data_IF_428421478479
#
_entry.id   IF_428421478479
#
_cell.length_a   1.000
_cell.length_b   1.000
_cell.length_c   1.000
_cell.angle_alpha   90.00
_cell.angle_beta   90.00
_cell.angle_gamma   90.00
#
_symmetry.space_group_name_H-M   'P 1'
#
loop_
_entity.id
_entity.type
_entity.pdbx_description
1 polymer ?
#
# COMPACT_ATOMS: atom_id res chain seq x y z
N UNK A 1 48.84 -2.08 7.80
CA UNK A 1 47.04 -1.72 7.97
C UNK A 1 46.54 -2.86 7.03
N UNK A 2 46.75 -2.79 5.80
CA UNK A 2 45.80 -3.42 5.13
C UNK A 2 44.92 -4.60 5.34
N UNK A 3 46.02 -5.70 5.42
CA UNK A 3 45.38 -7.59 5.34
C UNK A 3 44.11 -7.14 6.03
N UNK A 4 44.43 -6.80 7.62
CA UNK A 4 43.69 -6.63 9.16
C UNK A 4 42.14 -6.28 8.57
N UNK A 5 41.98 -5.31 7.87
CA UNK A 5 41.15 -4.63 7.88
C UNK A 5 40.34 -5.02 6.48
N UNK A 6 40.81 -5.70 5.72
CA UNK A 6 40.37 -7.04 4.25
C UNK A 6 40.11 -8.25 4.97
N UNK A 7 40.67 -8.55 6.18
CA UNK A 7 39.77 -9.92 6.91
C UNK A 7 38.31 -9.59 7.89
N UNK A 8 38.76 -8.43 8.61
CA UNK A 8 37.87 -7.98 9.44
C UNK A 8 36.53 -7.31 8.53
N UNK A 9 36.83 -7.13 7.26
CA UNK A 9 35.98 -6.78 6.23
C UNK A 9 35.29 -7.91 6.14
N UNK A 10 35.58 -8.90 5.41
CA UNK A 10 35.34 -10.54 4.83
C UNK A 10 34.83 -11.20 5.73
N UNK A 11 34.99 -11.12 7.29
CA UNK A 11 34.08 -11.23 8.29
C UNK A 11 32.58 -11.33 8.42
N UNK A 12 32.66 -9.68 8.19
CA UNK A 12 31.69 -8.67 8.46
C UNK A 12 30.39 -9.26 7.09
N UNK A 13 30.90 -9.40 6.10
CA UNK A 13 30.23 -9.65 4.76
C UNK A 13 29.60 -10.99 4.95
N UNK A 14 30.70 -11.90 5.37
CA UNK A 14 29.87 -13.56 5.90
C UNK A 14 28.90 -13.59 7.13
N UNK A 15 29.14 -13.19 8.37
CA UNK A 15 27.85 -12.67 9.21
C UNK A 15 26.64 -12.15 8.67
N UNK A 16 26.56 -11.36 7.73
CA UNK A 16 25.68 -10.48 6.90
C UNK A 16 24.95 -11.27 6.36
N UNK A 17 25.83 -11.69 5.70
CA UNK A 17 24.81 -12.89 4.00
C UNK A 17 24.70 -14.53 4.78
N UNK A 18 25.26 -14.79 6.29
CA UNK A 18 24.69 -15.96 7.30
C UNK A 18 23.32 -15.24 7.43
N UNK A 19 22.91 -13.89 8.27
CA UNK A 19 21.79 -13.68 9.17
C UNK A 19 20.34 -13.60 7.84
N UNK A 20 21.42 -12.97 6.86
CA UNK A 20 20.13 -12.95 5.44
C UNK A 20 19.37 -14.19 4.70
N UNK A 21 20.53 -15.44 4.89
CA UNK A 21 19.64 -16.72 4.35
C UNK A 21 19.13 -17.43 5.67
N UNK A 22 19.49 -17.00 6.99
CA UNK A 22 18.57 -17.82 7.73
C UNK A 22 17.14 -16.99 8.06
N UNK A 23 17.12 -15.80 7.77
CA UNK A 23 15.30 -15.27 7.93
C UNK A 23 15.03 -15.36 6.69
N UNK A 24 15.72 -16.05 5.46
CA UNK A 24 14.97 -16.37 4.28
C UNK A 24 14.30 -17.99 4.63
N UNK A 25 14.99 -18.35 5.24
CA UNK A 25 14.57 -19.92 5.70
C UNK A 25 13.78 -19.89 6.40
N UNK A 26 13.34 -19.24 7.57
CA UNK A 26 12.81 -18.80 8.49
C UNK A 26 11.22 -18.89 7.72
N UNK A 27 11.13 -17.76 7.18
CA UNK A 27 9.99 -17.33 6.02
C UNK A 27 9.48 -18.37 5.12
N UNK A 28 10.39 -19.24 4.44
CA UNK A 28 9.94 -20.80 3.77
C UNK A 28 9.55 -21.49 4.90
N UNK A 29 9.97 -21.97 5.68
CA UNK A 29 9.13 -22.61 6.66
C UNK A 29 7.92 -22.93 7.21
N UNK A 30 7.55 -21.41 7.54
CA UNK A 30 6.89 -21.09 7.99
C UNK A 30 5.25 -21.33 7.16
N UNK A 31 5.59 -20.29 5.93
CA UNK A 31 4.95 -20.72 4.69
C UNK A 31 4.57 -22.02 4.40
N UNK A 32 5.63 -23.19 4.72
CA UNK A 32 5.79 -24.34 4.01
C UNK A 32 4.59 -25.09 5.18
N UNK A 33 4.68 -24.58 6.44
CA UNK A 33 3.40 -24.78 7.63
C UNK A 33 2.16 -24.32 7.67
N UNK A 34 2.48 -23.03 6.99
CA UNK A 34 0.72 -22.69 6.73
C UNK A 34 0.16 -23.15 5.73
N UNK A 35 0.68 -23.75 4.54
CA UNK A 35 0.29 -24.37 2.98
C UNK A 35 -0.41 -26.29 3.83
N UNK A 36 0.86 -26.74 4.47
CA UNK A 36 0.50 -28.20 5.07
C UNK A 36 -1.12 -27.95 5.61
N UNK A 37 -1.63 -26.68 6.58
CA UNK A 37 -2.65 -26.68 7.37
C UNK A 37 -3.62 -25.79 6.39
N UNK A 38 -3.87 -25.82 4.75
CA UNK A 38 -4.42 -25.01 4.16
C UNK A 38 -5.57 -25.56 3.81
N UNK A 39 -5.65 -27.02 4.34
CA UNK A 39 -6.78 -28.09 3.67
C UNK A 39 -7.85 -27.66 5.15
N UNK A 40 -7.25 -27.56 6.18
CA UNK A 40 -8.06 -27.73 7.51
C UNK A 40 -8.61 -26.50 7.43
N UNK A 41 -7.66 -24.81 7.67
CA UNK A 41 -7.54 -23.71 8.13
C UNK A 41 -8.40 -22.56 6.82
N UNK A 42 -8.29 -23.49 5.43
CA UNK A 42 -8.75 -23.02 4.38
C UNK A 42 -7.84 -21.79 4.15
N UNK A 43 -7.83 -21.65 2.61
CA UNK A 43 -7.21 -20.52 1.44
C UNK A 43 -6.84 -19.57 1.92
N UNK A 44 -8.58 -18.96 2.46
CA UNK A 44 -8.56 -17.21 2.85
C UNK A 44 -9.34 -17.52 4.33
N UNK A 45 -8.92 -16.16 4.81
CA UNK A 45 -9.37 -15.95 6.34
C UNK A 45 -9.60 -14.48 6.32
N UNK A 46 -10.37 -13.72 7.71
CA UNK A 46 -11.05 -12.42 7.74
C UNK A 46 -9.80 -11.25 7.45
N UNK A 47 -7.96 -11.58 8.22
CA UNK A 47 -7.13 -10.71 7.65
C UNK A 47 -7.09 -10.66 5.95
N UNK A 48 -6.47 -11.84 5.60
CA UNK A 48 -6.63 -11.76 3.69
C UNK A 48 -7.79 -11.56 3.15
N UNK A 49 -8.54 -11.86 3.24
CA UNK A 49 -9.91 -11.18 2.68
C UNK A 49 -9.86 -9.74 3.01
N UNK A 50 -10.21 -8.86 4.58
CA UNK A 50 -10.07 -7.57 4.39
C UNK A 50 -8.83 -6.86 3.65
N UNK A 51 -7.43 -7.47 3.64
CA UNK A 51 -6.36 -7.43 3.26
C UNK A 51 -6.82 -6.91 1.40
N UNK A 52 -7.15 -7.74 0.83
CA UNK A 52 -7.67 -8.21 -0.73
C UNK A 52 -8.89 -6.91 -0.63
N UNK A 53 -9.50 -7.04 0.03
CA UNK A 53 -10.77 -6.33 -0.25
C UNK A 53 -9.95 -4.45 -0.34
N UNK A 54 -9.20 -4.42 0.69
CA UNK A 54 -8.52 -2.57 0.98
C UNK A 54 -7.59 -2.69 -0.31
N UNK A 55 -6.70 -3.59 -0.43
CA UNK A 55 -5.90 -3.15 -1.55
C UNK A 55 -6.41 -3.45 -3.42
N UNK A 56 -7.74 -3.72 -3.73
CA UNK A 56 -8.25 -4.14 -4.31
C UNK A 56 -8.97 -2.68 -4.52
N UNK A 57 -9.70 -2.01 -3.50
CA UNK A 57 -9.86 -0.72 -3.85
C UNK A 57 -9.34 0.69 -3.97
N UNK A 58 -8.05 0.13 -3.41
CA UNK A 58 -6.90 1.21 -3.15
C UNK A 58 -7.01 2.05 -4.52
N UNK A 59 -6.45 3.17 -4.50
CA UNK A 59 -6.08 4.45 -5.47
C UNK A 59 -4.81 3.72 -5.93
N UNK A 60 -4.97 3.93 -7.31
CA UNK A 60 -3.24 3.34 -7.56
C UNK A 60 -2.96 2.62 -7.51
N UNK A 61 -3.53 1.18 -7.37
CA UNK A 61 -3.49 -0.33 -7.51
C UNK A 61 -4.59 -0.46 -8.31
N UNK A 62 -3.64 -1.28 -9.52
CA UNK A 62 -4.69 -1.56 -10.56
C UNK A 62 -4.37 -3.38 -10.64
N UNK A 63 -5.60 -3.84 -11.13
CA UNK A 63 -5.76 -5.32 -11.06
C UNK A 63 -5.02 -6.14 -9.57
N UNK A 64 -5.69 -6.25 -8.99
CA UNK A 64 -5.35 -6.81 -7.40
C UNK A 64 -5.65 -8.07 -8.05
N UNK A 65 -4.35 -8.79 -7.70
CA UNK A 65 -4.99 -10.27 -7.53
C UNK A 65 -5.03 -10.84 -6.14
N UNK A 66 -5.82 -11.46 -5.70
CA UNK A 66 -6.43 -12.11 -4.33
C UNK A 66 -5.21 -12.90 -3.65
N UNK A 67 -4.53 -12.38 -2.49
CA UNK A 67 -3.27 -12.82 -1.80
C UNK A 67 -3.90 -13.88 -0.57
N UNK A 68 -3.77 -15.13 -0.80
CA UNK A 68 -3.98 -16.28 0.33
C UNK A 68 -3.54 -15.86 1.43
N UNK A 69 -3.70 -16.25 2.18
CA UNK A 69 -3.51 -16.50 4.08
C UNK A 69 -2.00 -16.53 3.80
N UNK A 70 -1.54 -17.57 3.18
CA UNK A 70 -0.32 -17.99 3.42
C UNK A 70 0.89 -17.34 2.29
N UNK A 71 0.38 -17.03 1.63
CA UNK A 71 0.86 -16.02 1.09
C UNK A 71 1.10 -14.52 1.52
N UNK A 72 -0.11 -14.08 2.68
CA UNK A 72 -0.31 -12.53 3.08
C UNK A 72 0.97 -12.88 4.27
N UNK A 73 1.02 -14.01 5.14
CA UNK A 73 2.05 -14.55 5.81
C UNK A 73 3.12 -14.65 5.31
N UNK A 74 3.58 -15.20 4.02
CA UNK A 74 5.43 -14.81 3.66
C UNK A 74 5.62 -13.36 3.17
N UNK A 75 4.69 -12.68 2.91
CA UNK A 75 4.29 -11.56 2.35
C UNK A 75 5.02 -10.83 3.64
N UNK A 76 4.36 -10.92 4.68
CA UNK A 76 4.29 -9.96 6.33
C UNK A 76 5.77 -10.93 6.33
N UNK A 77 6.35 -12.00 6.68
CA UNK A 77 7.42 -12.19 6.98
C UNK A 77 8.77 -11.84 6.75
N UNK A 78 8.52 -11.73 5.12
CA UNK A 78 9.71 -11.26 3.88
C UNK A 78 10.08 -9.57 4.05
N UNK A 79 9.07 -8.62 4.58
CA UNK A 79 8.85 -7.57 4.56
C UNK A 79 9.13 -6.77 6.20
N UNK A 80 8.99 -8.00 7.35
CA UNK A 80 9.49 -7.42 8.50
C UNK A 80 10.87 -7.56 8.85
N UNK A 81 11.13 -9.45 8.68
CA UNK A 81 12.76 -9.49 8.95
C UNK A 81 13.99 -9.19 7.32
N UNK A 82 13.05 -9.15 6.20
CA UNK A 82 14.50 -9.42 5.09
C UNK A 82 14.16 -8.07 4.77
N UNK A 83 13.41 -6.84 4.73
CA UNK A 83 13.14 -5.91 3.96
C UNK A 83 12.40 -4.85 4.84
N UNK A 84 12.53 -5.15 6.24
CA UNK A 84 12.20 -3.70 7.09
C UNK A 84 11.18 -2.72 6.45
N UNK A 85 10.77 -3.19 5.67
CA UNK A 85 9.78 -2.44 4.79
C UNK A 85 8.55 -2.36 5.47
N UNK A 86 7.95 -1.53 5.28
CA UNK A 86 6.05 -1.33 5.57
C UNK A 86 5.01 -2.15 4.70
N UNK A 87 4.03 -2.53 5.89
CA UNK A 87 3.32 -3.90 4.94
C UNK A 87 2.41 -3.02 4.42
N UNK A 88 2.36 -2.32 3.01
CA UNK A 88 1.18 -2.11 2.57
C UNK A 88 1.02 -3.16 0.93
N UNK A 89 -0.13 -2.53 0.20
CA UNK A 89 -0.52 -3.50 -0.78
C UNK A 89 0.69 -3.24 -2.07
N UNK A 90 1.21 -2.58 -2.02
CA UNK A 90 2.38 -2.35 -3.12
C UNK A 90 3.39 -2.88 -2.51
N UNK A 91 3.69 -3.00 -1.66
CA UNK A 91 5.27 -3.80 -0.71
C UNK A 91 4.57 -5.32 -0.94
N UNK A 92 3.58 -5.84 -0.47
CA UNK A 92 2.92 -7.22 -0.59
C UNK A 92 2.94 -7.58 -2.07
N UNK A 93 2.39 -6.88 -3.01
CA UNK A 93 2.68 -7.34 -4.42
C UNK A 93 4.10 -7.98 -4.89
N UNK A 94 4.69 -6.70 -4.48
CA UNK A 94 6.68 -6.75 -4.72
C UNK A 94 6.83 -7.77 -3.82
N UNK A 95 6.71 -8.39 -2.74
CA UNK A 95 7.22 -9.62 -2.09
C UNK A 95 6.42 -10.77 -2.24
N UNK A 96 5.37 -11.37 -3.29
CA UNK A 96 5.40 -12.18 -3.96
C UNK A 96 5.25 -12.46 -5.74
N UNK A 97 4.83 -11.39 -6.00
CA UNK A 97 4.88 -11.66 -7.72
C UNK A 97 6.84 -11.32 -8.13
N UNK A 98 7.58 -11.41 -7.21
CA UNK A 98 8.96 -11.20 -7.48
C UNK A 98 10.26 -11.36 -6.67
N UNK A 99 10.83 -12.40 -6.71
CA UNK A 99 11.72 -12.86 -5.56
C UNK A 99 13.19 -12.15 -5.64
N UNK A 100 13.38 -11.23 -6.80
CA UNK A 100 14.64 -10.91 -7.10
C UNK A 100 14.94 -9.41 -6.85
N UNK A 101 15.94 -9.35 -5.82
CA UNK A 101 17.07 -8.78 -5.33
C UNK A 101 17.41 -7.09 -5.64
N UNK A 102 15.99 -6.69 -5.23
CA UNK A 102 16.48 -5.46 -4.79
C UNK A 102 15.71 -4.87 -3.70
N UNK A 103 16.16 -4.29 -2.38
CA UNK A 103 15.27 -3.63 -1.51
C UNK A 103 14.29 -2.50 -1.97
N UNK A 104 13.43 -2.22 -1.70
CA UNK A 104 12.92 -0.93 -1.84
C UNK A 104 13.79 0.05 -0.99
N UNK A 105 14.76 0.96 -1.69
CA UNK A 105 15.27 2.07 -1.21
C UNK A 105 14.85 2.77 -0.49
N UNK A 106 14.93 2.86 0.97
CA UNK A 106 13.99 3.82 1.67
C UNK A 106 13.94 5.13 1.75
N UNK A 107 12.90 4.73 0.54
CA UNK A 107 12.52 6.94 0.82
C UNK A 107 12.17 7.49 1.59
N UNK A 108 13.16 7.92 2.61
CA UNK A 108 12.97 8.79 3.36
C UNK A 108 12.13 10.02 2.99
N UNK A 109 11.09 9.92 3.68
CA UNK A 109 10.01 11.11 3.36
C UNK A 109 10.67 12.50 4.25
N UNK A 110 11.26 13.21 3.76
CA UNK A 110 11.91 14.08 4.19
C UNK A 110 11.14 15.28 4.05
N UNK A 111 10.59 15.92 4.95
CA UNK A 111 9.35 16.78 5.37
C UNK A 111 9.93 17.98 4.51
N UNK A 112 9.36 17.78 2.88
CA UNK A 112 9.42 19.26 2.39
C UNK A 112 9.10 20.32 2.91
N UNK A 113 9.64 21.04 3.73
CA UNK A 113 9.47 22.64 3.74
C UNK A 113 9.71 23.68 2.95
N UNK A 114 8.56 24.08 2.24
CA UNK A 114 8.53 24.83 0.95
C UNK A 114 8.50 25.99 2.10
N UNK A 115 9.86 26.30 2.19
CA UNK A 115 10.35 27.91 2.10
C UNK A 115 9.84 28.61 1.22
N UNK A 116 8.75 29.44 1.56
CA UNK A 116 7.94 30.50 0.62
C UNK A 116 8.96 31.52 0.56
N UNK A 117 9.98 31.96 -0.43
CA UNK A 117 10.74 33.38 -1.10
C UNK A 117 9.97 34.36 -1.27
N UNK A 118 10.02 35.54 -0.14
CA UNK A 118 8.86 36.05 -0.44
C UNK A 118 9.29 37.06 -1.24
N UNK A 119 8.78 36.87 -2.81
CA UNK A 119 9.02 37.99 -3.88
C UNK A 119 8.09 39.42 -3.75
N UNK A 120 8.77 40.29 -3.35
CA UNK A 120 8.27 41.67 -3.57
C UNK A 120 7.37 42.38 -4.70
N UNK A 121 5.99 43.00 -3.81
CA UNK A 121 5.30 43.81 -4.34
C UNK A 121 5.57 44.33 -5.47
N UNK A 122 4.65 44.39 -6.66
CA UNK A 122 4.08 45.46 -7.47
C UNK A 122 2.38 45.53 -7.59
N UNK A 123 1.57 46.26 -7.41
CA UNK A 123 0.09 46.74 -7.26
C UNK A 123 -0.10 48.18 -7.81
N UNK A 124 -0.82 48.62 -8.42
CA UNK A 124 -2.08 48.08 -9.13
C UNK A 124 -2.68 48.62 -10.27
N UNK A 125 -2.47 48.36 -11.28
CA UNK A 125 -3.47 49.03 -12.59
C UNK A 125 -5.06 48.64 -12.78
N UNK A 126 -5.78 50.21 -12.40
CA UNK A 126 -7.36 49.88 -12.38
C UNK A 126 -7.70 49.91 -14.08
N UNK A 127 -8.66 49.56 -14.61
CA UNK A 127 -9.66 49.64 -15.60
C UNK A 127 -11.41 49.40 -15.21
N UNK A 128 -11.97 49.66 -14.62
CA UNK A 128 -13.45 49.48 -14.55
C UNK A 128 -13.96 49.09 -16.25
N UNK A 129 -14.51 47.83 -16.46
CA UNK A 129 -16.04 48.16 -16.97
C UNK A 129 -16.67 47.02 -17.05
N UNK A 130 -17.90 47.50 -16.49
CA UNK A 130 -19.32 47.06 -15.81
C UNK A 130 -19.92 46.72 -17.04
N UNK A 131 -20.74 45.53 -17.59
CA UNK A 131 -21.72 45.16 -18.51
C UNK A 131 -22.22 44.38 -17.41
N UNK A 132 -23.70 44.61 -17.17
CA UNK A 132 -24.73 43.70 -16.32
C UNK A 132 -25.83 43.80 -17.50
N UNK A 133 -26.54 42.27 -18.09
CA UNK A 133 -27.77 42.21 -18.14
C UNK A 133 -27.71 40.77 -19.10
N UNK A 134 -28.89 40.23 -18.54
CA UNK A 134 -29.95 40.24 -17.19
C UNK A 134 -30.73 38.58 -17.12
N UNK A 135 -31.10 37.69 -16.55
CA UNK A 135 -31.97 36.58 -16.69
C UNK A 135 -32.21 35.63 -17.33
N UNK A 136 -32.79 34.60 -17.23
CA UNK A 136 -33.92 33.49 -16.25
C UNK A 136 -33.93 32.27 -16.73
N UNK A 137 -34.55 31.48 -15.74
CA UNK A 137 -34.27 30.93 -14.31
C UNK A 137 -34.77 29.73 -14.12
N UNK A 138 -34.58 29.41 -12.42
CA UNK A 138 -34.58 27.78 -11.87
C UNK A 138 -35.95 27.24 -12.57
N UNK A 139 -36.34 25.94 -12.91
CA UNK A 139 -37.99 25.40 -12.73
C UNK A 139 -37.81 24.48 -11.78
N UNK A 140 -38.66 24.51 -10.73
CA UNK A 140 -38.94 23.43 -9.92
C UNK A 140 -40.08 22.13 -10.46
N UNK A 141 -40.42 21.41 -9.65
CA UNK A 141 -41.57 20.48 -9.13
C UNK A 141 -41.64 19.05 -10.00
N UNK A 142 -42.14 17.68 -9.33
CA UNK A 142 -42.75 17.56 -8.27
C UNK A 142 -43.09 16.28 -8.42
N UNK A 143 -43.23 15.55 -6.54
CA UNK A 143 -43.47 14.24 -6.59
C UNK A 143 -43.21 12.99 -7.52
N UNK A 144 -44.07 11.91 -7.16
CA UNK A 144 -44.80 10.85 -5.78
C UNK A 144 -44.38 10.17 -5.37
N UNK A 145 -44.87 10.07 -4.23
CA UNK A 145 -44.57 8.59 -3.21
C UNK A 145 -45.81 7.11 -4.24
N UNK A 146 -45.33 6.37 -3.62
CA UNK A 146 -45.91 5.15 -4.04
C UNK A 146 -45.37 4.09 -3.12
N UNK A 147 -46.65 3.71 -2.10
CA UNK A 147 -46.34 2.36 -1.13
C UNK A 147 -47.39 1.70 -1.07
N UNK A 148 -46.90 0.42 -1.13
CA UNK A 148 -47.67 -0.98 -1.39
C UNK A 148 -47.18 -2.02 -1.22
N UNK A 149 -47.02 -3.52 -0.49
CA UNK A 149 -48.12 -3.84 -0.11
C UNK A 149 -47.61 -5.22 1.24
N UNK A 150 -47.42 -5.22 2.06
CA UNK A 150 -47.51 -6.62 2.84
C UNK A 150 -49.56 -6.96 2.72
N UNK A 151 -49.95 -8.11 2.92
CA UNK A 151 -50.03 -9.20 3.43
C UNK A 151 -49.89 -10.20 3.38
N UNK A 152 -49.49 -11.55 4.31
CA UNK A 152 -50.12 -13.39 4.36
C UNK A 152 -50.06 -13.16 5.88
N UNK A 153 -51.24 -13.78 6.27
CA UNK A 153 -51.34 -14.35 7.33
C UNK A 153 -51.00 -16.21 7.09
N UNK A 154 -50.28 -16.99 7.98
CA UNK A 154 -51.04 -17.97 8.71
C UNK A 154 -49.44 -18.17 9.68
#
# INVERSE_FOLDING_TARGET
>A
MSKNTLLFAILCLCVAVQAQNREQEICRKENETCRRNERRLGVQNDVSNTFNNHCSRQPGIRNWRNVSRCELTLATCRLTLQRCAVINCKNVRNSIDGGSGRPPTSRTTTPRTTRRTPTTRRAPATRSSRRTTRGRAPTTRSSRRTTTRRPTEE
#
